data_IF_814168890241
#
_entry.id   IF_814168890241
#
_cell.length_a   1.000
_cell.length_b   1.000
_cell.length_c   1.000
_cell.angle_alpha   90.00
_cell.angle_beta   90.00
_cell.angle_gamma   90.00
#
_symmetry.space_group_name_H-M   'P 1'
#
loop_
_entity.id
_entity.type
_entity.pdbx_description
1 polymer ?
#
# COMPACT_ATOMS: atom_id res chain seq x y z
N UNK A 1 3.88 5.73 -6.31
CA UNK A 1 3.27 4.48 -5.66
C UNK A 1 1.57 4.20 -6.15
N UNK A 2 0.83 5.61 -5.70
CA UNK A 2 -0.86 5.67 -5.92
C UNK A 2 -0.54 5.17 -7.33
N UNK A 3 -0.73 5.66 -8.07
CA UNK A 3 -0.54 5.79 -9.64
C UNK A 3 0.40 4.27 -10.00
N UNK A 4 0.77 3.77 -9.18
CA UNK A 4 1.05 2.29 -9.97
C UNK A 4 0.02 1.32 -9.71
N UNK A 5 -0.04 1.32 -8.07
CA UNK A 5 -1.70 0.66 -8.14
C UNK A 5 -3.18 1.41 -8.54
N UNK A 6 -3.01 2.29 -9.17
CA UNK A 6 -4.31 2.65 -9.71
C UNK A 6 -3.95 1.86 -11.26
N UNK A 7 -2.95 1.73 -11.77
CA UNK A 7 -2.88 1.39 -13.10
C UNK A 7 -3.13 -0.40 -13.33
N UNK A 8 -2.67 -0.96 -12.00
CA UNK A 8 -2.00 -2.25 -11.59
C UNK A 8 -3.84 -2.96 -11.46
N UNK A 9 -4.25 -2.33 -10.53
CA UNK A 9 -6.23 -2.26 -10.17
C UNK A 9 -6.87 -2.40 -11.20
N UNK A 10 -6.48 -1.76 -12.94
CA UNK A 10 -7.40 -2.19 -13.93
C UNK A 10 -6.95 -3.05 -14.61
N UNK A 11 -5.17 -3.24 -14.48
CA UNK A 11 -5.09 -4.41 -15.46
C UNK A 11 -5.19 -5.62 -14.82
N UNK A 12 -4.74 -5.82 -13.89
CA UNK A 12 -5.72 -6.87 -13.26
C UNK A 12 -7.33 -7.53 -13.25
N UNK A 13 -7.67 -6.27 -13.26
CA UNK A 13 -9.82 -6.35 -13.62
C UNK A 13 -9.60 -6.79 -15.68
N UNK A 14 -8.66 -6.62 -16.52
CA UNK A 14 -9.00 -6.37 -17.45
C UNK A 14 -8.06 -7.76 -17.93
N UNK A 15 -7.40 -8.56 -17.07
CA UNK A 15 -6.55 -9.77 -17.15
C UNK A 15 -7.89 -10.53 -16.39
N UNK A 16 -8.80 -10.16 -15.68
CA UNK A 16 -10.02 -11.19 -15.24
C UNK A 16 -9.93 -11.46 -13.75
N UNK A 17 -9.34 -10.58 -13.17
CA UNK A 17 -9.13 -10.85 -11.86
C UNK A 17 -10.08 -9.87 -11.04
N UNK A 18 -11.04 -10.31 -10.15
CA UNK A 18 -11.83 -9.36 -8.88
C UNK A 18 -10.89 -8.86 -8.22
N UNK A 19 -10.63 -7.17 -7.98
CA UNK A 19 -9.88 -6.85 -7.71
C UNK A 19 -10.34 -5.46 -6.47
N UNK A 20 -9.84 -5.51 -5.26
CA UNK A 20 -10.47 -4.42 -4.34
C UNK A 20 -8.72 -3.66 -4.16
N UNK A 21 -9.07 -2.20 -4.43
CA UNK A 21 -8.57 -1.09 -4.04
C UNK A 21 -8.30 -0.77 -2.76
N UNK A 22 -7.61 -0.62 -2.03
CA UNK A 22 -7.51 -0.35 -0.71
C UNK A 22 -6.51 0.99 -0.67
N UNK A 23 -7.18 2.49 -0.59
CA UNK A 23 -6.98 3.47 0.05
C UNK A 23 -6.70 3.51 1.54
N UNK A 24 -5.29 3.51 1.92
CA UNK A 24 -4.83 3.74 3.70
C UNK A 24 -3.93 4.63 3.61
N UNK A 25 -3.57 5.34 2.83
CA UNK A 25 -2.68 6.49 2.81
C UNK A 25 -3.62 7.98 3.67
N UNK A 26 -3.42 8.46 4.32
CA UNK A 26 -4.24 9.71 5.03
C UNK A 26 -4.50 10.63 3.72
N UNK A 27 -4.07 10.61 3.30
CA UNK A 27 -3.84 11.98 1.64
C UNK A 27 -4.99 11.24 1.12
N UNK A 28 -5.27 10.38 0.67
CA UNK A 28 -6.70 9.71 -0.14
C UNK A 28 -6.66 10.18 -1.29
N UNK A 29 -4.92 9.70 -2.02
CA UNK A 29 -4.66 10.11 -3.09
C UNK A 29 -4.90 9.10 -4.35
N UNK A 30 -5.49 7.32 -3.71
CA UNK A 30 -6.17 6.50 -4.50
C UNK A 30 -7.43 6.93 -4.79
N UNK A 31 -8.35 7.35 -3.81
CA UNK A 31 -9.62 7.50 -3.93
C UNK A 31 -9.78 8.59 -5.12
N UNK A 32 -8.85 10.20 -4.93
CA UNK A 32 -9.19 10.79 -5.94
C UNK A 32 -8.47 10.70 -7.65
N UNK A 33 -7.67 9.48 -7.96
CA UNK A 33 -7.53 8.60 -8.58
C UNK A 33 -9.38 8.25 -9.48
N UNK A 34 -9.72 7.44 -8.76
CA UNK A 34 -10.66 7.00 -9.02
C UNK A 34 -12.21 7.48 -9.01
N UNK A 35 -12.35 8.28 -8.41
CA UNK A 35 -13.67 9.18 -8.00
C UNK A 35 -13.80 10.57 -8.32
N UNK A 36 -14.43 10.99 -9.04
CA UNK A 36 -14.54 12.41 -9.11
C UNK A 36 -14.75 13.70 -7.65
N UNK A 37 -14.84 14.60 -7.83
CA UNK A 37 -15.02 15.46 -6.69
C UNK A 37 -16.38 15.63 -6.20
N UNK A 38 -17.60 15.56 -6.85
CA UNK A 38 -18.73 15.29 -6.27
C UNK A 38 -19.26 14.23 -5.91
N UNK A 39 -18.49 13.01 -6.07
CA UNK A 39 -18.58 11.29 -5.42
C UNK A 39 -17.65 11.47 -4.10
N UNK A 40 -16.38 12.21 -4.05
CA UNK A 40 -15.51 12.51 -3.06
C UNK A 40 -16.60 12.94 -1.72
N UNK A 41 -16.89 14.62 -2.27
CA UNK A 41 -18.01 15.64 -1.24
C UNK A 41 -19.18 14.66 -0.52
N UNK A 42 -19.84 13.55 -1.66
CA UNK A 42 -20.71 12.70 -1.21
C UNK A 42 -20.27 11.60 -0.37
N UNK A 43 -18.84 10.93 -0.03
CA UNK A 43 -18.48 9.76 0.73
C UNK A 43 -17.45 10.85 1.93
N UNK A 44 -17.62 11.80 1.79
CA UNK A 44 -16.46 12.84 2.99
C UNK A 44 -18.07 13.70 3.47
N UNK A 45 -18.87 13.96 4.03
CA UNK A 45 -20.31 14.66 4.42
C UNK A 45 -19.40 15.36 5.64
N UNK A 46 -20.05 16.40 6.48
CA UNK A 46 -19.92 16.87 7.48
C UNK A 46 -20.53 15.98 8.76
N UNK A 47 -19.74 15.66 9.52
CA UNK A 47 -19.46 14.65 10.54
C UNK A 47 -19.28 13.53 10.46
N UNK A 48 -19.82 12.39 10.41
CA UNK A 48 -18.99 11.08 10.42
C UNK A 48 -19.19 9.90 8.65
N UNK A 49 -17.92 10.14 8.31
CA UNK A 49 -17.88 9.27 7.33
C UNK A 49 -18.01 7.87 7.31
N UNK A 50 -19.31 7.87 7.01
CA UNK A 50 -19.44 6.32 7.39
C UNK A 50 -18.67 5.31 6.24
N UNK A 51 -18.79 5.60 4.69
CA UNK A 51 -18.32 4.96 3.50
C UNK A 51 -16.82 5.09 3.20
N UNK A 52 -15.93 5.49 4.36
CA UNK A 52 -14.84 5.27 4.46
C UNK A 52 -14.26 3.99 5.03
N UNK A 53 -12.73 4.26 5.20
CA UNK A 53 -12.01 3.35 5.74
C UNK A 53 -12.00 3.82 6.98
N UNK A 54 -12.20 4.90 7.49
CA UNK A 54 -12.10 5.48 9.02
C UNK A 54 -13.43 5.31 9.51
N UNK A 55 -14.63 5.40 8.57
CA UNK A 55 -15.77 5.25 9.51
C UNK A 55 -15.78 3.29 9.69
N UNK A 56 -15.79 2.91 9.06
CA UNK A 56 -15.55 1.35 9.39
C UNK A 56 -14.25 0.87 10.62
N UNK A 57 -13.72 1.82 10.77
CA UNK A 57 -12.53 1.69 12.29
C UNK A 57 -13.10 2.37 13.34
N UNK A 58 -14.24 3.36 13.08
CA UNK A 58 -14.44 4.30 14.10
C UNK A 58 -14.80 4.25 15.42
N UNK A 59 -16.01 2.77 14.88
CA UNK A 59 -16.81 2.19 16.60
C UNK A 59 -15.59 1.59 17.32
N UNK A 60 -14.43 1.30 16.69
CA UNK A 60 -13.44 0.61 17.52
C UNK A 60 -12.80 1.62 17.88
N UNK A 61 -12.23 2.62 17.35
CA UNK A 61 -11.05 3.43 17.90
C UNK A 61 -12.10 4.31 19.36
N UNK A 62 -13.18 4.54 19.35
CA UNK A 62 -13.85 5.79 19.90
C UNK A 62 -14.09 4.07 20.92
N UNK A 63 -14.34 3.24 20.92
CA UNK A 63 -14.14 1.92 22.20
C UNK A 63 -16.09 1.93 22.32
N UNK A 64 -16.71 2.01 21.36
CA UNK A 64 -18.31 2.27 21.12
C UNK A 64 -18.61 0.82 20.77
N UNK A 65 -18.06 0.12 20.24
CA UNK A 65 -18.04 -1.33 19.27
C UNK A 65 -16.79 -1.88 18.86
N UNK A 66 -16.66 -2.92 17.75
CA UNK A 66 -16.18 -3.23 16.87
C UNK A 66 -16.26 -2.41 15.44
N UNK A 67 -15.26 -3.02 14.55
CA UNK A 67 -15.05 -2.60 12.98
C UNK A 67 -16.42 -2.85 12.53
N UNK A 68 -16.75 -1.74 11.82
CA UNK A 68 -18.21 -1.93 10.93
C UNK A 68 -18.09 -2.53 9.69
N UNK A 69 -18.90 -3.17 9.05
CA UNK A 69 -18.82 -3.68 7.76
C UNK A 69 -18.47 -2.46 6.57
N UNK A 70 -17.08 -3.21 5.68
CA UNK A 70 -16.78 -2.50 5.08
C UNK A 70 -18.20 -1.52 3.68
N UNK A 71 -17.60 -0.30 3.69
CA UNK A 71 -18.44 0.05 2.11
C UNK A 71 -17.89 -0.11 1.38
N UNK A 72 -17.41 -0.44 -0.07
CA UNK A 72 -16.66 -0.60 -1.38
C UNK A 72 -17.06 0.10 -2.53
N UNK A 73 -16.81 0.86 -2.69
CA UNK A 73 -17.43 2.09 -3.78
C UNK A 73 -16.82 1.03 -5.52
N UNK A 74 -17.89 1.11 -6.00
CA UNK A 74 -18.05 0.00 -7.35
C UNK A 74 -17.19 0.91 -8.04
N UNK A 75 -16.33 0.92 -8.33
CA UNK A 75 -15.50 1.64 -9.48
C UNK A 75 -16.00 0.95 -10.98
N UNK A 76 -15.41 -0.59 -11.10
CA UNK A 76 -16.35 -1.32 -11.94
C UNK A 76 -16.55 -2.65 -11.77
N UNK A 77 -17.19 -3.39 -12.76
CA UNK A 77 -18.03 -5.47 -12.50
C UNK A 77 -16.62 -5.41 -11.91
N UNK A 78 -15.33 -5.25 -11.97
CA UNK A 78 -14.01 -6.46 -11.46
C UNK A 78 -13.60 -5.20 -10.42
N UNK A 79 -13.71 -4.17 -10.54
CA UNK A 79 -13.15 -3.40 -9.57
C UNK A 79 -13.51 -2.52 -8.17
N UNK A 80 -13.82 -2.53 -6.71
CA UNK A 80 -14.08 -2.29 -5.85
C UNK A 80 -13.05 -1.42 -4.95
N UNK A 81 -13.43 -0.35 -4.37
CA UNK A 81 -12.03 1.20 -3.83
C UNK A 81 -13.25 0.86 -2.65
N UNK A 82 -11.82 0.47 -1.62
CA UNK A 82 -11.95 0.74 0.08
C UNK A 82 -11.59 2.33 0.16
N UNK A 83 -12.34 3.22 0.05
CA UNK A 83 -12.65 4.97 0.31
C UNK A 83 -11.87 5.13 1.08
N UNK A 84 -10.48 5.56 0.99
CA UNK A 84 -9.47 6.47 1.92
C UNK A 84 -10.33 7.68 2.52
N UNK A 85 -9.96 8.02 3.39
CA UNK A 85 -10.24 9.28 4.53
C UNK A 85 -8.84 10.44 4.87
N UNK A 86 -9.05 11.28 4.92
CA UNK A 86 -8.33 12.29 5.52
C UNK A 86 -8.02 12.06 7.31
N UNK A 87 -9.65 11.58 7.53
CA UNK A 87 -9.50 11.59 9.49
C UNK A 87 -8.34 10.37 9.72
N UNK A 88 -8.60 9.21 8.63
CA UNK A 88 -7.92 8.08 9.63
C UNK A 88 -6.44 8.60 9.74
N UNK A 89 -5.43 10.05 9.57
CA UNK A 89 -4.67 10.13 10.48
C UNK A 89 -5.01 10.46 11.56
N UNK A 90 -6.05 10.15 12.09
CA UNK A 90 -6.96 10.80 13.44
C UNK A 90 -6.47 8.66 14.86
N UNK A 91 -6.46 7.72 13.85
CA UNK A 91 -6.00 6.85 14.18
C UNK A 91 -4.48 6.91 14.65
N UNK A 92 -3.37 7.65 14.53
CA UNK A 92 -2.25 6.86 14.51
C UNK A 92 -1.75 6.92 15.98
N UNK A 93 -2.60 7.46 16.68
CA UNK A 93 -1.56 7.97 18.37
C UNK A 93 -2.17 6.41 18.92
N UNK A 94 -4.02 6.04 18.69
CA UNK A 94 -4.03 4.64 19.03
C UNK A 94 -3.66 3.69 18.86
N UNK A 95 -3.24 3.38 17.45
CA UNK A 95 -2.37 2.09 16.59
C UNK A 95 -1.15 2.25 17.23
N UNK A 96 -0.46 3.58 17.74
CA UNK A 96 0.83 3.39 18.03
C UNK A 96 0.69 3.36 19.60
N UNK A 97 -0.27 3.64 20.71
CA UNK A 97 -0.27 3.02 22.04
C UNK A 97 -0.95 1.75 22.07
N UNK A 98 -1.65 0.96 21.12
CA UNK A 98 -1.75 -0.46 20.94
C UNK A 98 -0.64 -1.09 20.91
N UNK A 99 0.52 -0.73 20.30
CA UNK A 99 1.23 -1.77 19.71
C UNK A 99 2.08 -2.32 20.85
N UNK A 100 2.25 -1.98 21.93
CA UNK A 100 3.12 -1.99 23.32
C UNK A 100 1.68 -2.82 24.37
N UNK A 101 0.82 -2.32 24.58
CA UNK A 101 0.02 -3.14 25.07
C UNK A 101 -0.60 -4.78 24.49
N UNK A 102 -0.35 -4.93 23.55
CA UNK A 102 -0.25 -6.77 23.08
C UNK A 102 0.85 -7.64 23.88
N UNK A 103 2.09 -6.91 24.07
CA UNK A 103 3.17 -7.63 24.91
C UNK A 103 2.23 -7.49 26.99
N UNK A 104 1.63 -6.86 26.61
CA UNK A 104 0.73 -6.94 28.47
C UNK A 104 -0.49 -7.99 27.74
N UNK A 105 -1.65 -8.37 26.84
CA UNK A 105 -2.46 -9.10 26.45
C UNK A 105 -3.49 -8.63 26.96
N UNK A 106 -3.66 -7.32 26.36
CA UNK A 106 -4.48 -6.27 26.26
C UNK A 106 -5.55 -6.85 25.10
N UNK A 107 -6.95 -7.27 25.43
CA UNK A 107 -7.83 -7.88 24.31
C UNK A 107 -7.80 -6.74 23.09
N UNK A 108 -8.10 -5.30 23.49
CA UNK A 108 -8.19 -4.25 22.89
C UNK A 108 -7.45 -4.19 21.54
N UNK A 109 -5.98 -4.20 22.47
CA UNK A 109 -4.93 -3.85 21.59
C UNK A 109 -4.82 -5.17 20.08
N UNK A 110 -5.02 -6.28 20.41
CA UNK A 110 -5.53 -7.38 19.03
C UNK A 110 -6.46 -7.03 18.46
N UNK A 111 -7.60 -6.27 18.88
CA UNK A 111 -8.84 -6.13 18.11
C UNK A 111 -8.50 -4.66 16.97
N UNK A 112 -7.36 -3.82 17.71
CA UNK A 112 -7.17 -2.33 17.39
C UNK A 112 -6.20 -2.65 15.56
N UNK A 113 -4.94 -3.04 16.19
CA UNK A 113 -4.00 -3.73 15.29
C UNK A 113 -4.41 -4.97 14.52
N UNK A 114 -5.35 -5.65 14.65
CA UNK A 114 -6.22 -6.35 13.27
C UNK A 114 -7.18 -5.52 12.61
N UNK A 115 -7.78 -4.38 13.24
CA UNK A 115 -8.61 -4.09 12.10
C UNK A 115 -8.53 -4.12 11.11
N UNK A 116 -7.56 -3.57 10.15
CA UNK A 116 -6.80 -3.58 8.96
C UNK A 116 -7.21 -4.45 8.10
N UNK A 117 -6.57 -5.67 9.06
CA UNK A 117 -6.70 -7.05 8.28
C UNK A 117 -8.24 -7.85 8.36
N UNK A 118 -8.98 -7.45 9.30
CA UNK A 118 -10.32 -8.11 9.43
C UNK A 118 -11.44 -7.17 8.16
N UNK A 119 -10.68 -5.91 8.30
CA UNK A 119 -11.61 -5.14 7.15
C UNK A 119 -11.32 -5.32 6.04
N UNK A 120 -10.05 -5.92 5.12
CA UNK A 120 -9.79 -6.49 3.78
C UNK A 120 -10.04 -7.94 3.71
N UNK A 121 -10.17 -8.63 4.75
CA UNK A 121 -10.72 -10.20 4.76
C UNK A 121 -12.75 -9.72 4.83
N UNK A 122 -12.84 -8.89 5.32
CA UNK A 122 -14.33 -8.74 4.99
C UNK A 122 -14.67 -8.09 3.33
N UNK A 123 -13.57 -7.49 2.90
CA UNK A 123 -13.92 -6.53 1.49
C UNK A 123 -13.84 -7.53 0.47
N UNK A 124 -12.67 -8.76 0.77
CA UNK A 124 -12.52 -9.72 -0.52
C UNK A 124 -13.83 -10.45 -0.06
N UNK A 125 -14.56 -11.20 0.74
CA UNK A 125 -15.68 -11.64 0.81
C UNK A 125 -16.57 -11.69 0.35
N UNK A 126 -16.90 -9.74 0.28
CA UNK A 126 -18.00 -9.04 -0.41
C UNK A 126 -17.88 -8.90 -1.27
N UNK A 127 -16.40 -9.15 -2.43
CA UNK A 127 -16.59 -8.58 -3.78
C UNK A 127 -15.82 -10.45 -4.34
N UNK A 128 -15.91 -11.09 -3.70
CA UNK A 128 -14.87 -12.32 -3.83
C UNK A 128 -13.76 -12.04 -4.58
N UNK A 129 -12.51 -11.16 -3.75
CA UNK A 129 -11.69 -10.47 -4.71
C UNK A 129 -10.52 -11.77 -4.66
N UNK A 130 -10.09 -11.89 -5.68
CA UNK A 130 -8.60 -12.83 -5.79
C UNK A 130 -7.49 -12.16 -5.91
N UNK A 131 -7.18 -10.37 -5.65
CA UNK A 131 -6.22 -9.60 -5.20
C UNK A 131 -6.53 -8.51 -4.14
N UNK A 132 -6.24 -7.93 -3.71
CA UNK A 132 -6.07 -7.29 -2.85
C UNK A 132 -4.93 -6.09 -3.45
N UNK A 133 -4.99 -4.85 -3.68
CA UNK A 133 -3.81 -3.66 -3.76
C UNK A 133 -3.94 -2.75 -3.11
N UNK A 134 -3.31 -2.31 -1.85
CA UNK A 134 -3.09 -1.86 -1.09
C UNK A 134 -2.44 -0.15 -1.39
N UNK A 135 -2.87 0.87 -1.01
CA UNK A 135 -2.09 1.99 -1.03
C UNK A 135 -1.74 2.94 0.15
N UNK A 136 -0.41 2.86 0.69
CA UNK A 136 0.05 3.25 2.05
C UNK A 136 0.61 4.51 1.88
N UNK A 137 0.96 5.47 3.03
CA UNK A 137 1.94 6.42 2.93
C UNK A 137 3.07 6.38 2.89
N UNK A 138 3.70 7.52 2.49
CA UNK A 138 5.57 7.61 2.70
C UNK A 138 6.39 7.19 4.26
N UNK A 139 5.34 7.40 4.62
CA UNK A 139 6.32 7.08 6.58
C UNK A 139 6.11 5.55 6.92
N UNK A 140 7.21 5.93 7.93
CA UNK A 140 7.21 4.48 9.07
C UNK A 140 6.56 4.54 9.95
N UNK A 141 5.05 5.19 10.56
CA UNK A 141 4.49 5.65 11.40
C UNK A 141 3.34 4.25 11.83
N UNK A 142 2.39 4.54 12.61
CA UNK A 142 1.36 2.94 13.34
C UNK A 142 0.80 2.64 11.91
N UNK A 143 0.56 3.36 11.38
CA UNK A 143 -1.20 3.00 10.74
C UNK A 143 -0.40 2.35 9.63
N UNK A 144 0.88 3.14 9.05
CA UNK A 144 1.73 1.73 7.99
C UNK A 144 2.04 0.51 8.35
N UNK A 145 2.56 0.72 9.71
CA UNK A 145 3.11 -0.63 9.92
C UNK A 145 1.89 -1.84 10.70
N UNK A 146 0.24 -1.07 11.01
CA UNK A 146 -0.65 -1.89 10.99
C UNK A 146 -1.05 -2.80 9.50
N UNK A 147 -0.88 -1.49 8.67
CA UNK A 147 -1.09 -1.89 7.36
C UNK A 147 -0.20 -3.29 6.57
N UNK A 148 0.88 -2.65 7.08
CA UNK A 148 2.26 -3.14 6.46
C UNK A 148 2.04 -5.26 7.32
N UNK A 149 1.55 -5.49 8.53
CA UNK A 149 1.66 -6.47 9.16
C UNK A 149 0.16 -7.30 8.32
N UNK A 150 -0.71 -6.62 7.93
CA UNK A 150 -1.66 -7.11 7.84
C UNK A 150 -1.57 -7.55 5.85
N UNK A 151 -0.40 -6.89 5.30
CA UNK A 151 -0.34 -7.16 4.08
C UNK A 151 0.73 -8.52 3.88
N UNK A 152 0.36 -9.79 2.67
CA UNK A 152 1.51 -10.91 3.01
C UNK A 152 2.11 -10.54 1.84
N UNK A 153 2.19 -9.58 1.14
CA UNK A 153 3.43 -9.28 -0.35
C UNK A 153 3.40 -7.89 0.14
N UNK A 154 4.96 -7.31 0.05
CA UNK A 154 5.48 -6.01 -0.50
C UNK A 154 6.31 -6.03 -1.42
N UNK A 155 6.04 -4.34 -2.72
CA UNK A 155 6.43 -4.35 -3.76
C UNK A 155 7.00 -2.64 -3.53
N UNK A 156 8.31 -2.55 -3.59
CA UNK A 156 9.19 -1.15 -2.83
C UNK A 156 9.20 -0.44 -4.21
N UNK A 157 8.62 0.43 -4.73
CA UNK A 157 8.77 1.49 -5.61
C UNK A 157 9.90 2.36 -5.67
N UNK A 158 10.51 2.77 -6.23
CA UNK A 158 11.82 2.83 -5.96
C UNK A 158 12.44 4.42 -7.23
N UNK A 159 12.95 5.55 -6.50
CA UNK A 159 12.86 6.04 -7.89
C UNK A 159 14.80 6.23 -8.00
N UNK A 160 15.45 6.18 -9.15
CA UNK A 160 16.93 6.04 -8.79
C UNK A 160 17.37 7.11 -8.47
N UNK A 161 17.40 7.65 -7.26
CA UNK A 161 17.56 8.81 -6.64
C UNK A 161 18.74 8.62 -5.17
N UNK A 162 19.08 9.01 -4.54
CA UNK A 162 19.91 8.85 -2.93
C UNK A 162 18.24 8.74 -1.94
N UNK A 163 17.67 9.36 -2.46
CA UNK A 163 16.86 9.20 -0.77
C UNK A 163 15.88 7.82 -1.05
N UNK A 164 15.65 7.71 -2.66
CA UNK A 164 14.90 6.17 -2.74
C UNK A 164 16.30 4.99 -1.51
N UNK A 165 17.43 4.79 -2.17
CA UNK A 165 18.57 4.33 -1.62
C UNK A 165 18.23 4.05 -0.49
N UNK A 166 18.69 5.98 0.43
CA UNK A 166 17.92 5.73 2.02
C UNK A 166 17.05 5.36 2.43
N UNK A 167 15.61 5.37 1.94
CA UNK A 167 14.77 4.66 1.88
C UNK A 167 14.51 2.68 1.93
N UNK A 168 15.14 2.56 0.83
CA UNK A 168 15.45 1.18 1.22
C UNK A 168 16.58 0.53 2.65
N UNK A 169 17.12 1.08 3.29
CA UNK A 169 18.34 1.12 4.31
C UNK A 169 17.53 1.43 5.56
N UNK A 170 16.01 2.49 5.70
CA UNK A 170 16.07 2.34 6.50
C UNK A 170 14.64 1.43 6.90
N UNK A 171 13.89 1.36 5.42
CA UNK A 171 12.43 0.52 5.73
C UNK A 171 12.48 -1.44 5.55
N UNK A 172 13.97 -1.45 5.40
CA UNK A 172 14.21 -3.05 5.43
C UNK A 172 14.48 -3.93 6.89
N UNK A 173 15.36 -2.81 7.46
CA UNK A 173 15.34 -3.31 9.10
C UNK A 173 14.19 -3.10 9.79
N UNK A 174 13.26 -2.06 9.14
CA UNK A 174 12.14 -2.17 10.02
C UNK A 174 11.09 -2.57 9.85
N UNK A 175 11.05 -3.41 8.12
CA UNK A 175 9.78 -4.50 7.98
C UNK A 175 10.31 -5.70 8.60
N UNK A 176 11.41 -5.93 8.55
CA UNK A 176 12.01 -7.19 9.67
C UNK A 176 11.55 -7.10 10.94
N UNK A 177 12.01 -6.13 11.58
CA UNK A 177 11.76 -5.64 13.40
C UNK A 177 9.96 -5.83 13.40
N UNK A 178 9.19 -5.02 12.39
CA UNK A 178 8.24 -5.44 12.80
C UNK A 178 6.84 -6.61 12.72
N UNK A 179 7.84 -7.52 11.58
CA UNK A 179 7.61 -8.93 11.70
C UNK A 179 7.75 -9.42 12.65
N UNK A 180 9.21 -9.64 13.00
CA UNK A 180 9.16 -10.31 14.44
C UNK A 180 8.91 -9.92 15.80
N UNK A 181 8.39 -8.50 16.00
CA UNK A 181 7.97 -7.91 17.07
C UNK A 181 6.60 -8.34 16.56
N UNK A 182 5.58 -8.93 15.70
CA UNK A 182 3.96 -9.28 15.34
C UNK A 182 4.41 -10.46 16.10
N UNK A 183 4.92 -11.44 15.28
CA UNK A 183 5.04 -12.60 15.80
C UNK A 183 4.70 -12.86 17.06
N UNK A 184 5.61 -12.13 18.18
CA UNK A 184 5.61 -12.41 19.23
C UNK A 184 4.62 -12.26 20.40
N UNK A 185 3.86 -10.73 19.25
CA UNK A 185 2.89 -10.14 19.91
C UNK A 185 1.24 -11.14 19.58
N UNK A 186 1.81 -11.83 18.25
CA UNK A 186 0.31 -12.72 17.99
C UNK A 186 0.47 -14.01 18.57
N UNK A 187 1.47 -14.33 19.15
CA UNK A 187 1.43 -15.74 20.18
C UNK A 187 0.83 -15.71 21.65
N UNK A 188 0.57 -14.28 22.08
CA UNK A 188 -0.11 -13.10 23.44
C UNK A 188 -1.31 -13.08 23.15
N UNK A 189 -2.26 -13.06 21.91
CA UNK A 189 -3.23 -13.06 22.34
C UNK A 189 -4.34 -13.70 23.36
N UNK A 190 -5.33 -12.80 23.75
CA UNK A 190 -6.43 -13.97 24.45
C UNK A 190 -7.56 -14.08 24.30
N UNK A 191 -7.48 -13.15 23.02
CA UNK A 191 -9.21 -12.99 22.57
C UNK A 191 -9.14 -14.60 21.00
N UNK A 192 -9.92 -15.76 21.63
CA UNK A 192 -10.81 -16.42 20.82
C UNK A 192 -11.17 -16.20 19.49
N UNK A 193 -11.26 -16.80 18.60
CA UNK A 193 -11.56 -16.55 17.19
C UNK A 193 -11.03 -15.19 16.18
N UNK A 194 -10.60 -14.25 16.93
CA UNK A 194 -10.66 -13.35 16.13
C UNK A 194 -9.07 -13.38 15.52
N UNK A 195 -9.60 -13.26 14.25
CA UNK A 195 -8.68 -12.99 13.27
C UNK A 195 -7.87 -12.05 12.88
N UNK A 196 -6.12 -12.61 13.17
CA UNK A 196 -4.79 -11.42 13.12
C UNK A 196 -4.62 -11.55 12.21
N UNK A 197 -3.93 -10.74 11.90
CA UNK A 197 -2.80 -10.61 10.49
C UNK A 197 -1.93 -11.64 10.30
N UNK A 198 -1.46 -12.60 9.54
CA UNK A 198 -0.38 -13.30 9.27
C UNK A 198 0.83 -12.41 9.84
N UNK A 199 1.17 -11.31 9.53
CA UNK A 199 2.66 -10.22 9.59
C UNK A 199 4.03 -10.90 8.61
N UNK A 200 3.67 -11.64 7.58
CA UNK A 200 4.68 -11.96 6.87
C UNK A 200 5.28 -11.07 6.18
N UNK A 201 4.71 -10.09 6.00
CA UNK A 201 5.41 -9.07 5.29
C UNK A 201 6.51 -9.19 4.01
N UNK A 202 5.82 -10.24 3.19
CA UNK A 202 6.99 -10.69 2.03
C UNK A 202 7.24 -10.12 1.51
N UNK A 203 8.91 -9.39 1.45
CA UNK A 203 9.10 -8.37 -0.20
C UNK A 203 9.49 -9.47 -1.28
N UNK A 204 8.17 -9.04 -2.58
CA UNK A 204 8.85 -10.33 -3.37
C UNK A 204 9.52 -9.17 -4.48
N UNK A 205 9.84 -7.80 -4.58
CA UNK A 205 11.04 -6.95 -5.49
C UNK A 205 10.40 -5.95 -5.17
N UNK A 206 11.26 -5.20 -5.77
CA UNK A 206 10.95 -3.16 -6.41
C UNK A 206 10.18 -3.16 -8.12
N UNK A 207 10.12 -2.36 -7.67
CA UNK A 207 9.59 -1.40 -9.12
C UNK A 207 10.64 -0.07 -9.06
N UNK A 208 11.60 -0.47 -10.39
CA UNK A 208 12.03 1.34 -10.52
C UNK A 208 10.86 2.22 -11.61
N UNK A 209 10.67 3.46 -10.72
CA UNK A 209 9.98 4.62 -11.10
C UNK A 209 10.86 5.54 -12.05
N UNK A 210 10.09 6.10 -13.18
CA UNK A 210 10.72 6.84 -13.78
C UNK A 210 11.92 6.61 -14.32
N UNK A 211 12.17 5.73 -14.98
CA UNK A 211 13.45 5.19 -15.76
C UNK A 211 13.38 6.34 -16.99
N UNK A 212 14.36 7.51 -17.09
CA UNK A 212 14.60 8.29 -17.89
C UNK A 212 15.49 8.00 -18.61
N UNK A 213 15.15 7.55 -20.37
CA UNK A 213 16.25 7.40 -21.24
C UNK A 213 15.92 8.72 -22.25
N UNK A 214 17.13 9.68 -22.29
CA UNK A 214 16.94 10.50 -23.12
C UNK A 214 18.06 10.55 -24.19
N UNK A 215 17.21 10.20 -25.40
CA UNK A 215 17.72 9.52 -26.79
C UNK A 215 18.37 8.39 -26.84
N UNK A 216 18.06 7.62 -26.32
CA UNK A 216 18.52 5.93 -25.94
C UNK A 216 19.74 6.05 -25.20
N UNK A 217 20.07 6.85 -24.57
CA UNK A 217 21.00 7.45 -23.35
C UNK A 217 20.85 7.82 -22.29
N UNK A 218 20.89 6.54 -20.70
CA UNK A 218 20.44 7.43 -19.50
C UNK A 218 21.62 8.36 -18.91
N UNK A 219 20.92 8.81 -18.71
CA UNK A 219 21.85 9.96 -17.88
C UNK A 219 22.67 9.54 -16.69
N UNK A 220 24.07 10.10 -17.13
CA UNK A 220 25.17 9.05 -16.24
C UNK A 220 24.73 9.16 -14.64
N UNK A 221 24.12 10.38 -14.10
CA UNK A 221 23.82 10.61 -12.97
C UNK A 221 22.88 9.45 -12.41
N UNK A 222 21.74 9.12 -13.44
CA UNK A 222 20.59 8.15 -13.65
C UNK A 222 21.39 6.59 -13.17
N UNK A 223 22.19 6.25 -14.44
CA UNK A 223 23.38 5.09 -14.00
C UNK A 223 23.81 4.84 -12.46
N UNK A 224 24.91 5.46 -11.73
CA UNK A 224 25.20 5.71 -10.75
C UNK A 224 24.05 5.01 -9.89
N UNK A 225 23.08 5.87 -9.20
CA UNK A 225 21.89 4.68 -8.68
C UNK A 225 21.39 3.80 -8.93
N UNK A 226 20.98 4.05 -10.15
CA UNK A 226 20.52 1.95 -10.51
C UNK A 226 21.23 1.20 -10.34
N UNK A 227 22.72 1.42 -10.62
CA UNK A 227 23.68 0.27 -10.45
C UNK A 227 23.70 -0.11 -9.13
N UNK A 228 23.01 0.62 -8.21
CA UNK A 228 23.65 0.32 -6.60
C UNK A 228 22.12 0.05 -5.85
N UNK A 229 20.86 -0.07 -6.77
CA UNK A 229 19.76 -0.56 -6.17
C UNK A 229 19.66 -1.91 -5.90
N UNK A 230 20.11 -3.09 -6.86
CA UNK A 230 20.25 -4.32 -6.60
C UNK A 230 20.93 -4.85 -5.33
N UNK A 231 22.64 -4.45 -5.01
CA UNK A 231 22.96 -4.71 -3.90
C UNK A 231 22.45 -4.15 -2.56
N UNK A 232 21.89 -2.85 -2.25
CA UNK A 232 21.16 -1.93 -1.38
C UNK A 232 19.96 -2.29 -0.96
N UNK A 233 19.66 -3.29 -2.30
CA UNK A 233 18.06 -3.91 -2.00
C UNK A 233 17.87 -5.33 -0.93
N UNK A 234 19.24 -5.99 -1.76
CA UNK A 234 19.73 -7.57 -1.11
C UNK A 234 20.02 -7.20 0.25
N UNK A 235 20.72 -6.43 0.51
CA UNK A 235 21.68 -6.49 2.09
C UNK A 235 20.76 -5.48 2.63
N UNK A 236 19.73 -4.04 2.44
CA UNK A 236 18.51 -3.55 3.78
C UNK A 236 18.01 -4.58 4.01
N UNK A 237 16.86 -5.19 2.96
CA UNK A 237 15.29 -5.94 2.52
C UNK A 237 15.74 -7.31 2.75
N UNK A 238 16.59 -7.85 2.03
CA UNK A 238 16.46 -9.05 2.39
C UNK A 238 17.69 -9.83 3.92
N UNK A 239 18.62 -8.99 4.20
CA UNK A 239 19.37 -9.20 4.70
C UNK A 239 20.74 -10.18 4.30
N UNK A 240 20.47 -9.94 2.83
CA UNK A 240 21.51 -10.72 2.60
C UNK A 240 22.90 -9.73 2.35
N UNK A 241 24.21 -9.75 3.15
CA UNK A 241 25.53 -8.83 2.80
C UNK A 241 26.22 -9.92 1.74
N UNK A 242 25.76 -11.26 1.25
CA UNK A 242 27.30 -11.66 0.34
C UNK A 242 26.52 -10.92 -0.96
N UNK A 243 27.81 -9.95 -1.39
CA UNK A 243 27.72 -9.44 -2.62
C UNK A 243 26.96 -10.04 -3.60
N UNK A 244 25.73 -9.22 -4.16
CA UNK A 244 25.91 -9.89 -5.80
C UNK A 244 26.72 -9.43 -6.53
N UNK A 245 26.84 -10.32 -7.58
CA UNK A 245 27.63 -10.01 -8.92
C UNK A 245 26.55 -9.35 -9.99
N UNK A 246 25.39 -9.25 -9.47
CA UNK A 246 24.24 -8.22 -10.36
C UNK A 246 24.73 -7.03 -10.78
N UNK A 247 25.34 -6.57 -12.03
CA UNK A 247 25.63 -5.31 -12.44
C UNK A 247 24.68 -4.56 -12.47
N UNK A 248 23.29 -5.18 -13.10
CA UNK A 248 22.16 -3.72 -13.72
C UNK A 248 21.13 -3.89 -13.05
N UNK A 249 19.83 -3.14 -13.26
CA UNK A 249 19.04 -3.47 -12.54
C UNK A 249 17.67 -4.59 -13.44
N UNK A 250 18.21 -4.32 -15.28
CA UNK A 250 17.67 -5.62 -15.89
C UNK A 250 17.62 -6.96 -15.50
N UNK A 251 18.78 -7.31 -14.99
CA UNK A 251 19.13 -8.41 -14.38
C UNK A 251 19.08 -8.98 -13.74
N UNK A 252 18.39 -8.75 -12.34
CA UNK A 252 18.41 -8.48 -11.18
C UNK A 252 16.88 -8.88 -11.07
N UNK A 253 16.25 -10.38 -10.51
CA UNK A 253 15.32 -10.80 -10.23
C UNK A 253 14.64 -10.72 -9.16
N UNK A 254 15.03 -9.44 -8.36
CA UNK A 254 14.05 -8.57 -7.92
C UNK A 254 13.79 -7.48 -7.84
N UNK A 255 14.09 -7.13 -9.20
CA UNK A 255 13.25 -5.84 -10.17
C UNK A 255 12.33 -6.11 -11.06
N UNK A 256 11.15 -5.95 -10.30
CA UNK A 256 9.45 -6.82 -11.07
C UNK A 256 8.91 -5.60 -12.25
N UNK A 257 10.02 -4.62 -12.22
CA UNK A 257 9.65 -4.13 -13.47
C UNK A 257 10.18 -2.40 -13.49
N UNK A 258 11.10 -1.87 -14.61
CA UNK A 258 11.62 -0.44 -15.11
C UNK A 258 10.48 -0.21 -15.37
N UNK A 259 9.61 0.98 -14.69
CA UNK A 259 8.90 2.09 -15.96
C UNK A 259 9.28 3.16 -16.45
N UNK A 260 8.86 3.42 -16.93
CA UNK A 260 9.40 4.50 -18.15
C UNK A 260 8.62 6.07 -17.49
N UNK A 261 9.24 7.03 -17.48
CA UNK A 261 8.67 7.70 -17.41
C UNK A 261 7.27 8.60 -18.64
N UNK A 262 6.12 8.63 -18.20
CA UNK A 262 5.25 8.82 -19.35
C UNK A 262 5.17 9.99 -19.73
N UNK A 263 5.39 11.25 -18.99
CA UNK A 263 5.61 12.77 -19.51
C UNK A 263 4.22 13.09 -19.55
N UNK A 264 3.18 13.43 -20.24
CA UNK A 264 2.13 14.08 -20.24
C UNK A 264 0.86 12.96 -20.45
N UNK A 265 1.26 12.12 -20.48
CA UNK A 265 0.27 10.50 -20.53
C UNK A 265 -0.08 10.76 -18.95
N UNK A 266 0.72 10.55 -18.10
CA UNK A 266 0.24 11.07 -16.35
C UNK A 266 -0.64 11.78 -15.93
N UNK A 267 -0.66 13.20 -16.06
CA UNK A 267 -1.83 14.24 -16.33
C UNK A 267 -2.93 13.92 -16.71
N UNK A 268 -2.52 13.51 -18.27
CA UNK A 268 -3.98 13.41 -19.38
C UNK A 268 -4.58 12.14 -18.17
N UNK A 269 -4.11 10.85 -18.37
CA UNK A 269 -4.91 9.74 -17.50
C UNK A 269 -5.63 10.17 -16.57
N UNK A 270 -5.22 11.31 -15.30
CA UNK A 270 -5.66 11.99 -14.09
C UNK A 270 -6.88 12.59 -14.30
N UNK A 271 -6.76 13.77 -15.65
CA UNK A 271 -7.76 14.09 -15.79
C UNK A 271 -8.84 13.97 -16.11
N UNK A 272 -8.40 12.28 -17.11
CA UNK A 272 -9.57 11.65 -18.40
C UNK A 272 -10.00 10.70 -17.35
N UNK A 273 -9.81 10.53 -15.72
CA UNK A 273 -9.40 9.39 -14.84
C UNK A 273 -10.08 8.01 -15.43
N UNK A 274 -8.52 7.98 -16.49
CA UNK A 274 -8.47 6.24 -17.46
C UNK A 274 -6.85 6.27 -16.94
N UNK A 275 -6.82 4.72 -16.84
CA UNK A 275 -5.58 4.22 -17.11
C UNK A 275 -5.09 4.91 -18.35
N UNK A 276 -3.57 4.73 -18.12
CA UNK A 276 -2.93 4.98 -19.79
C UNK A 276 -2.93 4.37 -20.53
N UNK A 277 -3.37 2.82 -20.84
CA UNK A 277 -3.28 2.31 -21.62
C UNK A 277 -5.22 2.26 -22.02
N UNK A 278 -5.60 3.25 -21.45
CA UNK A 278 -7.16 3.61 -22.00
C UNK A 278 -7.52 4.32 -22.81
N UNK A 279 -6.30 5.75 -22.65
CA UNK A 279 -6.43 6.96 -23.15
C UNK A 279 -6.91 6.65 -25.27
N UNK A 280 -7.48 7.54 -25.35
CA UNK A 280 -7.55 7.51 -26.85
C UNK A 280 -6.93 9.21 -27.75
N UNK A 281 -7.14 9.16 -28.57
CA UNK A 281 -7.23 10.23 -29.36
C UNK A 281 -7.68 11.84 -29.06
N UNK A 282 -9.26 11.26 -28.72
CA UNK A 282 -10.14 12.02 -28.31
C UNK A 282 -10.15 13.20 -26.93
N UNK A 283 -8.82 12.20 -26.00
CA UNK A 283 -9.07 12.16 -24.17
C UNK A 283 -7.69 13.47 -24.10
N UNK A 284 -7.12 13.98 -25.57
CA UNK A 284 -6.25 15.08 -25.27
C UNK A 284 -5.70 15.36 -26.24
#
# INVERSE_FOLDING_TARGET
KTSLIYHLAWMYAELGLSVVAADLDPQANLTSMFLDEDRMEALWPDGRHRQTVYGALQPLLEGTGDIADPYIEPVSERIGLLVGDLALSASEDELNSQWPDCLDRKPRAFRVLSAFWRLLEMAVAQREAGLVLIDVGPNLGAINRAVLIASQHVVIPLAPDLYSLQGLKNLGPTLRRWRDEWDERRLRNPVEGLSLPPGTIKPIGYVVMQHAVRLDRPVKAYNRWLARIPAVYREAVLGDAQGSSVETVTDDPHCVAALRHYRSLMPLAQEARKPMFFLRAADG
#
